data_IF_686425947946
#
_entry.id   IF_686425947946
#
_cell.length_a   1.000
_cell.length_b   1.000
_cell.length_c   1.000
_cell.angle_alpha   90.00
_cell.angle_beta   90.00
_cell.angle_gamma   90.00
#
_symmetry.space_group_name_H-M   'P 1'
#
loop_
_entity.id
_entity.type
_entity.pdbx_description
1 polymer ?
#
# COMPACT_ATOMS: atom_id res chain seq x y z
N UNK A 1 -16.75 -5.49 50.13
CA UNK A 1 -15.84 -6.06 48.89
C UNK A 1 -15.77 -6.98 48.41
N UNK A 2 -16.94 -8.04 47.77
CA UNK A 2 -16.48 -9.37 47.68
C UNK A 2 -15.71 -9.66 46.38
N UNK A 3 -14.49 -10.67 46.33
CA UNK A 3 -13.39 -11.44 45.84
C UNK A 3 -14.13 -11.16 43.99
N UNK A 4 -15.29 -11.55 43.66
CA UNK A 4 -16.10 -11.34 42.53
C UNK A 4 -16.42 -10.26 41.89
N UNK A 5 -16.41 -9.62 42.57
CA UNK A 5 -16.46 -8.14 42.28
C UNK A 5 -15.13 -6.87 41.92
N UNK A 6 -14.26 -7.51 42.55
CA UNK A 6 -12.87 -7.68 41.95
C UNK A 6 -12.76 -8.34 40.43
N UNK A 7 -13.04 -9.37 40.73
CA UNK A 7 -12.97 -10.14 39.25
C UNK A 7 -13.43 -9.92 38.34
N UNK A 8 -14.66 -9.17 38.70
CA UNK A 8 -15.40 -8.79 37.29
C UNK A 8 -14.75 -7.03 37.18
N UNK A 9 -13.92 -6.56 37.72
CA UNK A 9 -13.34 -5.01 37.42
C UNK A 9 -12.23 -5.48 36.54
N UNK A 10 -11.86 -6.74 37.29
CA UNK A 10 -10.74 -6.97 36.46
C UNK A 10 -10.67 -7.51 34.64
N UNK A 11 -11.88 -8.29 34.89
CA UNK A 11 -12.36 -8.45 33.61
C UNK A 11 -13.01 -7.55 32.63
N UNK A 12 -13.10 -5.65 33.39
CA UNK A 12 -13.37 -4.80 32.54
C UNK A 12 -11.79 -4.13 32.35
N UNK A 13 -10.64 -4.49 32.52
CA UNK A 13 -9.46 -4.58 32.17
C UNK A 13 -9.12 -3.96 30.82
N UNK A 14 -8.70 -2.70 30.32
CA UNK A 14 -8.86 -1.93 29.45
C UNK A 14 -9.07 -2.15 28.04
N UNK A 15 -10.34 -2.39 26.87
CA UNK A 15 -10.48 -2.79 25.81
C UNK A 15 -9.29 -2.14 24.91
N UNK A 16 -8.42 -0.85 25.33
CA UNK A 16 -7.24 -0.55 24.60
C UNK A 16 -6.49 -1.59 23.70
N UNK A 17 -6.11 -2.22 24.36
CA UNK A 17 -5.14 -3.66 24.22
C UNK A 17 -5.54 -4.17 23.06
N UNK A 18 -6.84 -4.73 23.24
CA UNK A 18 -7.49 -5.34 22.01
C UNK A 18 -7.86 -4.65 20.99
N UNK A 19 -8.61 -3.30 21.23
CA UNK A 19 -8.42 -2.76 19.89
C UNK A 19 -7.03 -2.31 18.98
N UNK A 20 -5.94 -2.02 20.01
CA UNK A 20 -4.33 -1.89 19.27
C UNK A 20 -4.20 -3.14 19.30
N UNK A 21 -4.67 -4.16 19.11
CA UNK A 21 -4.11 -5.50 18.41
C UNK A 21 -5.16 -5.55 16.98
N UNK A 22 -6.32 -5.12 16.84
CA UNK A 22 -7.21 -5.19 15.84
C UNK A 22 -6.65 -4.31 14.91
N UNK A 23 -6.30 -2.86 15.44
CA UNK A 23 -5.70 -2.18 14.31
C UNK A 23 -4.19 -2.13 14.24
N UNK A 24 -3.79 -3.32 14.58
CA UNK A 24 -2.19 -3.86 14.24
C UNK A 24 -2.44 -5.01 13.06
N UNK A 25 -3.38 -5.82 13.50
CA UNK A 25 -3.61 -6.79 11.98
C UNK A 25 -4.61 -6.04 11.04
N UNK A 26 -4.74 -5.37 11.05
CA UNK A 26 -5.88 -4.20 9.69
C UNK A 26 -5.04 -3.22 9.19
N UNK A 27 -3.71 -3.01 9.60
CA UNK A 27 -2.79 -1.91 9.37
C UNK A 27 -1.87 -3.38 8.20
N UNK A 28 -1.53 -4.71 8.60
CA UNK A 28 -0.65 -5.26 8.33
C UNK A 28 -1.67 -6.15 6.83
N UNK A 29 -2.72 -6.48 7.29
CA UNK A 29 -3.34 -6.64 5.93
C UNK A 29 -3.44 -5.84 4.95
N UNK A 30 -3.52 -4.40 5.46
CA UNK A 30 -3.84 -3.54 4.63
C UNK A 30 -2.65 -2.95 3.49
N UNK A 31 -1.67 -3.08 4.10
CA UNK A 31 0.09 -2.86 4.27
C UNK A 31 0.59 -4.29 2.69
N UNK A 32 -0.22 -5.01 3.07
CA UNK A 32 0.32 -6.57 2.26
C UNK A 32 -0.76 -6.23 0.91
N UNK A 33 -2.06 -5.87 0.96
CA UNK A 33 -2.85 -5.86 -0.32
C UNK A 33 -2.47 -4.28 -0.89
N UNK A 34 -2.05 -3.24 -0.20
CA UNK A 34 -0.77 -2.32 -1.21
C UNK A 34 -0.02 -2.75 -1.57
N UNK A 35 0.88 -3.09 -1.30
CA UNK A 35 2.37 -4.47 -1.73
C UNK A 35 1.58 -4.80 -2.94
N UNK A 36 1.10 -5.92 -3.07
CA UNK A 36 0.34 -6.80 -3.85
C UNK A 36 0.09 -5.30 -5.27
N UNK A 37 -0.65 -4.57 -5.13
CA UNK A 37 -1.21 -3.97 -5.84
C UNK A 37 -0.13 -2.60 -6.59
N UNK A 38 0.67 -2.32 -5.85
CA UNK A 38 1.63 -1.97 -6.37
C UNK A 38 2.45 -2.55 -6.94
N UNK A 39 2.41 -3.84 -6.86
CA UNK A 39 3.44 -5.29 -7.63
C UNK A 39 3.05 -5.08 -9.28
N UNK A 40 1.11 -5.26 -9.05
CA UNK A 40 0.58 -5.69 -10.25
C UNK A 40 0.72 -4.02 -10.95
N UNK A 41 0.34 -3.28 -10.77
CA UNK A 41 0.49 -1.91 -11.19
C UNK A 41 1.34 -1.25 -11.80
N UNK A 42 2.70 -1.62 -11.30
CA UNK A 42 4.19 -1.52 -11.86
C UNK A 42 4.47 -2.37 -13.11
N UNK A 43 4.33 -3.38 -13.07
CA UNK A 43 4.49 -4.50 -14.04
C UNK A 43 3.71 -4.13 -15.31
N UNK A 44 2.21 -3.53 -14.98
CA UNK A 44 1.29 -2.98 -16.17
C UNK A 44 1.64 -2.06 -16.50
N UNK A 45 2.65 -0.87 -15.70
CA UNK A 45 3.29 0.44 -16.03
C UNK A 45 4.19 0.14 -17.51
N UNK A 46 5.11 -1.16 -16.82
CA UNK A 46 6.10 -1.36 -17.44
C UNK A 46 6.21 -2.08 -18.71
N UNK A 47 4.68 -2.52 -18.97
CA UNK A 47 4.43 -3.65 -20.03
C UNK A 47 3.82 -2.03 -20.92
N UNK A 48 3.29 -1.45 -20.57
CA UNK A 48 2.44 -0.39 -21.33
C UNK A 48 3.71 0.56 -21.81
N UNK A 49 4.53 0.94 -21.25
CA UNK A 49 6.05 1.53 -21.76
C UNK A 49 6.49 1.28 -22.61
N UNK A 50 6.82 -0.46 -22.51
CA UNK A 50 7.89 -1.11 -23.65
C UNK A 50 6.71 -1.37 -24.81
N UNK A 51 5.62 -1.69 -24.45
CA UNK A 51 4.51 -1.66 -25.65
C UNK A 51 4.58 -0.25 -26.71
N UNK A 52 4.21 0.99 -25.83
CA UNK A 52 4.25 2.30 -26.53
C UNK A 52 5.54 2.48 -27.18
N UNK A 53 6.50 1.96 -26.52
CA UNK A 53 8.00 2.54 -27.53
C UNK A 53 8.26 1.37 -28.10
N UNK A 54 7.77 -0.01 -28.71
CA UNK A 54 7.73 -0.42 -29.59
C UNK A 54 6.97 0.04 -30.90
N UNK A 55 5.26 0.51 -30.38
CA UNK A 55 4.95 1.30 -31.34
C UNK A 55 4.90 2.17 -32.38
N UNK A 56 5.85 3.16 -31.15
CA UNK A 56 6.45 4.25 -31.88
C UNK A 56 7.46 4.07 -32.49
N UNK A 57 8.40 3.15 -32.17
CA UNK A 57 9.67 2.65 -33.35
C UNK A 57 9.10 2.08 -34.42
N UNK A 58 8.12 1.61 -34.90
CA UNK A 58 7.13 1.48 -36.05
C UNK A 58 6.78 2.20 -36.84
N UNK A 59 6.61 4.06 -36.18
CA UNK A 59 5.80 4.73 -36.73
C UNK A 59 4.91 4.97 -36.55
N UNK A 60 4.18 4.18 -35.15
CA UNK A 60 2.43 4.40 -34.70
C UNK A 60 2.48 5.37 -33.57
N UNK A 61 1.52 6.52 -33.97
CA UNK A 61 1.46 7.69 -33.48
C UNK A 61 0.93 7.80 -31.91
N UNK A 62 0.04 6.48 -31.37
CA UNK A 62 -0.24 5.90 -30.39
C UNK A 62 0.59 5.24 -29.06
N UNK A 63 1.97 5.02 -29.97
CA UNK A 63 2.82 5.22 -29.08
C UNK A 63 3.15 5.78 -27.97
N UNK A 64 3.12 7.22 -28.27
CA UNK A 64 3.20 8.33 -27.01
C UNK A 64 2.24 7.95 -26.20
N UNK A 65 0.90 8.00 -26.39
CA UNK A 65 0.20 7.85 -25.51
C UNK A 65 0.41 6.59 -24.58
N UNK A 66 0.62 5.24 -24.98
CA UNK A 66 0.56 4.31 -24.27
C UNK A 66 1.60 4.22 -23.17
N UNK A 67 3.08 5.40 -23.66
CA UNK A 67 4.14 5.42 -22.90
C UNK A 67 4.17 6.41 -22.07
N UNK A 68 3.09 7.83 -22.17
CA UNK A 68 2.58 8.46 -21.42
C UNK A 68 1.21 7.74 -20.02
N UNK A 69 0.49 6.75 -20.44
CA UNK A 69 0.21 5.83 -19.42
C UNK A 69 0.92 5.07 -18.27
N UNK A 70 1.96 4.43 -19.13
CA UNK A 70 2.72 3.58 -18.02
C UNK A 70 3.24 4.60 -16.96
N UNK A 71 3.63 5.79 -17.92
CA UNK A 71 4.74 6.79 -16.74
C UNK A 71 3.48 7.00 -15.62
N UNK A 72 2.26 7.17 -15.80
CA UNK A 72 1.59 7.92 -14.98
C UNK A 72 1.53 6.59 -14.02
N UNK A 73 1.50 5.41 -14.57
CA UNK A 73 0.88 4.36 -13.55
C UNK A 73 2.07 4.22 -12.38
N UNK A 74 3.45 4.35 -13.29
CA UNK A 74 4.21 4.01 -12.67
C UNK A 74 4.66 4.87 -11.59
N UNK A 75 4.66 6.04 -11.85
CA UNK A 75 4.99 7.88 -10.94
C UNK A 75 3.47 7.52 -9.80
N UNK A 76 2.40 6.83 -10.39
CA UNK A 76 1.49 6.84 -8.64
C UNK A 76 1.80 5.69 -7.52
N UNK A 77 2.69 4.66 -7.91
CA UNK A 77 3.41 4.56 -6.50
C UNK A 77 4.69 5.05 -5.82
N UNK A 78 5.24 6.20 -6.59
CA UNK A 78 6.56 6.93 -5.99
C UNK A 78 5.13 8.28 -5.07
N UNK A 79 3.98 8.64 -5.98
CA UNK A 79 3.18 9.78 -5.04
C UNK A 79 2.90 8.96 -3.80
N UNK A 80 1.90 7.98 -3.50
CA UNK A 80 1.65 7.09 -2.75
C UNK A 80 2.71 7.19 -1.61
N UNK A 81 4.24 6.45 -2.05
CA UNK A 81 5.24 6.21 -1.00
C UNK A 81 5.21 7.59 -0.05
N UNK A 82 4.77 8.89 -1.05
CA UNK A 82 5.68 10.46 -0.51
C UNK A 82 4.42 11.05 0.45
N UNK A 83 3.25 10.33 0.03
CA UNK A 83 1.83 10.96 0.88
C UNK A 83 2.18 9.71 2.53
N UNK A 84 2.58 8.49 2.39
CA UNK A 84 2.45 7.63 3.39
C UNK A 84 3.97 8.51 4.40
N UNK A 85 4.85 8.58 4.02
CA UNK A 85 6.35 8.85 4.60
C UNK A 85 5.18 10.59 5.20
N UNK A 86 4.65 11.42 4.14
CA UNK A 86 4.33 12.90 5.27
C UNK A 86 3.26 12.45 6.27
N UNK A 87 2.10 11.57 6.51
CA UNK A 87 1.50 11.37 7.49
C UNK A 87 2.45 10.01 8.05
N UNK A 88 2.98 10.21 8.48
CA UNK A 88 4.03 9.64 9.60
C UNK A 88 3.77 8.09 9.08
N UNK A 89 3.16 7.35 7.90
CA UNK A 89 3.18 5.90 7.72
C UNK A 89 4.19 5.16 7.31
N UNK A 90 5.31 5.91 7.75
CA UNK A 90 6.63 4.72 7.11
C UNK A 90 6.11 3.26 7.45
N UNK A 91 6.29 3.19 8.88
CA UNK A 91 6.25 1.80 8.85
C UNK A 91 5.28 0.98 8.22
N UNK A 92 3.95 1.14 7.72
CA UNK A 92 3.06 0.72 7.43
C UNK A 92 3.05 0.39 5.83
N UNK A 93 4.12 1.24 5.30
CA UNK A 93 4.54 0.89 3.61
C UNK A 93 5.69 -0.36 3.67
N UNK A 94 5.14 -1.67 3.15
CA UNK A 94 6.60 -2.04 2.89
C UNK A 94 7.73 -1.49 2.08
N UNK A 95 8.33 -0.70 2.90
CA UNK A 95 9.47 -0.89 2.07
C UNK A 95 10.66 -1.73 1.68
N UNK A 96 10.64 -1.96 0.51
CA UNK A 96 11.64 -2.87 0.48
C UNK A 96 13.17 -2.72 0.75
N UNK A 97 13.46 -3.51 1.56
CA UNK A 97 14.89 -3.38 2.22
C UNK A 97 15.64 -4.36 1.49
N UNK A 98 16.02 -3.95 0.74
CA UNK A 98 17.30 -4.90 -0.23
C UNK A 98 18.43 -5.08 0.25
#
# INVERSE_FOLDING_TARGET
MGMKTMLLLLREAPSAPRLLAQLQVLRDGFSGALAVLFMFGFLWGVIKIWSGANALSKGDPEGKGAILAGVFIAGAAAVMGTLFSLFGLQDSVVTAHF
#
